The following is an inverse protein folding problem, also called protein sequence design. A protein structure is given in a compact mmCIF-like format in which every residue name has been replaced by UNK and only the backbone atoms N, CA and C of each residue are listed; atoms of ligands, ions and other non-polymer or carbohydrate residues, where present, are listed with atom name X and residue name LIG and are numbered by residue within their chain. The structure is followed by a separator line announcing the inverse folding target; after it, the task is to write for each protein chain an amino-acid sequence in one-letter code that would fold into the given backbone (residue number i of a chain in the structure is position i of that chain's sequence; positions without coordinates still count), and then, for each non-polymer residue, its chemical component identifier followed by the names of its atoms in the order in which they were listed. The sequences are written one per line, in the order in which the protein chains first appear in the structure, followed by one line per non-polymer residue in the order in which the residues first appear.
data_IF_160638708938
#
_entry.id   IF_160638708938
#
_cell.length_a   1.000
_cell.length_b   1.000
_cell.length_c   1.000
_cell.angle_alpha   90.00
_cell.angle_beta   90.00
_cell.angle_gamma   90.00
#
_symmetry.space_group_name_H-M   'P 1'
#
loop_
_entity.id
_entity.type
_entity.pdbx_description
1 polymer ?
2 non-polymer ?
3 non-polymer ?
4 water ?
#
# COMPACT_ATOMS: atom_id res chain seq x y z
N UNK A 1 -1.07 -5.77 -21.50
CA UNK A 1 -0.13 -5.68 -20.35
C UNK A 1 0.73 -6.95 -20.36
N UNK A 2 1.96 -6.86 -19.85
CA UNK A 2 2.91 -7.96 -19.99
C UNK A 2 2.69 -9.07 -18.99
N UNK A 3 3.41 -10.18 -19.18
CA UNK A 3 3.29 -11.36 -18.34
C UNK A 3 3.84 -11.13 -16.92
N UNK A 4 4.90 -10.31 -16.83
CA UNK A 4 5.52 -9.99 -15.56
C UNK A 4 5.60 -8.47 -15.39
N UNK A 5 5.27 -8.02 -14.16
CA UNK A 5 5.51 -6.64 -13.73
C UNK A 5 6.18 -6.71 -12.36
N UNK A 6 7.20 -5.87 -12.15
CA UNK A 6 7.87 -5.80 -10.86
C UNK A 6 8.41 -4.40 -10.73
N UNK A 7 7.66 -3.51 -10.07
CA UNK A 7 8.06 -2.11 -9.95
C UNK A 7 9.36 -1.94 -9.19
N UNK A 8 9.80 -2.96 -8.43
CA UNK A 8 11.11 -2.86 -7.79
C UNK A 8 12.22 -2.79 -8.82
N UNK A 9 12.07 -3.48 -9.95
CA UNK A 9 13.08 -3.49 -10.99
C UNK A 9 13.13 -2.16 -11.75
N UNK A 10 12.04 -1.41 -11.63
CA UNK A 10 11.91 -0.12 -12.26
C UNK A 10 12.33 1.00 -11.29
N UNK A 11 12.82 0.66 -10.10
CA UNK A 11 13.24 1.63 -9.10
C UNK A 11 12.12 2.51 -8.58
N UNK A 12 10.91 1.94 -8.45
CA UNK A 12 9.74 2.69 -8.02
C UNK A 12 9.25 2.28 -6.63
N UNK A 13 10.00 1.41 -5.96
CA UNK A 13 9.56 0.87 -4.64
C UNK A 13 10.66 1.17 -3.60
N UNK A 14 10.30 1.80 -2.49
CA UNK A 14 11.28 2.12 -1.42
C UNK A 14 11.52 0.91 -0.56
N UNK A 15 12.55 0.88 0.31
CA UNK A 15 12.76 -0.23 1.22
C UNK A 15 11.54 -0.66 2.03
N UNK A 16 11.42 -1.96 2.30
CA UNK A 16 10.27 -2.49 3.11
C UNK A 16 10.30 -1.86 4.51
N UNK A 17 9.14 -1.49 5.04
CA UNK A 17 9.06 -0.82 6.36
C UNK A 17 8.36 -1.71 7.39
N UNK A 18 8.41 -1.34 8.68
CA UNK A 18 7.76 -2.09 9.73
C UNK A 18 6.84 -1.13 10.47
N UNK A 19 5.53 -1.38 10.41
CA UNK A 19 4.57 -0.53 11.10
C UNK A 19 4.58 -0.73 12.61
N UNK A 20 5.16 -1.83 13.10
CA UNK A 20 5.12 -2.08 14.54
C UNK A 20 3.72 -2.47 15.02
N UNK A 21 3.46 -2.21 16.30
CA UNK A 21 2.21 -2.64 16.89
C UNK A 21 1.02 -1.77 16.46
N UNK A 22 1.32 -0.56 15.98
CA UNK A 22 0.31 0.42 15.60
C UNK A 22 -0.49 -0.08 14.38
N UNK A 23 -1.81 0.11 14.43
CA UNK A 23 -2.65 -0.24 13.30
C UNK A 23 -2.64 0.82 12.21
N UNK A 24 -1.46 1.05 11.64
CA UNK A 24 -1.22 2.13 10.66
C UNK A 24 -1.02 1.59 9.25
N UNK A 25 -1.35 0.32 9.00
CA UNK A 25 -1.07 -0.27 7.68
C UNK A 25 -1.72 0.53 6.55
N UNK A 26 -2.90 1.11 6.80
CA UNK A 26 -3.58 1.93 5.81
C UNK A 26 -2.72 3.11 5.33
N UNK A 27 -1.94 3.69 6.25
CA UNK A 27 -1.04 4.78 5.90
C UNK A 27 0.20 4.26 5.16
N UNK A 28 0.73 3.11 5.58
CA UNK A 28 1.87 2.54 4.88
C UNK A 28 1.50 2.18 3.45
N UNK A 29 0.34 1.54 3.30
CA UNK A 29 -0.18 1.18 1.98
C UNK A 29 -0.31 2.40 1.09
N UNK A 30 -0.94 3.46 1.59
CA UNK A 30 -1.09 4.68 0.81
C UNK A 30 0.27 5.24 0.39
N UNK A 31 1.22 5.29 1.33
CA UNK A 31 2.52 5.86 1.03
C UNK A 31 3.25 5.07 -0.08
N UNK A 32 3.14 3.75 -0.10
CA UNK A 32 3.84 3.02 -1.15
C UNK A 32 3.30 3.46 -2.51
N UNK A 33 1.98 3.70 -2.64
CA UNK A 33 1.44 4.13 -3.92
C UNK A 33 1.90 5.54 -4.27
N UNK A 34 2.11 6.40 -3.27
CA UNK A 34 2.58 7.75 -3.56
C UNK A 34 4.04 7.70 -4.01
N UNK A 35 4.88 6.97 -3.28
CA UNK A 35 6.27 6.79 -3.68
C UNK A 35 6.35 6.27 -5.12
N UNK A 36 5.49 5.34 -5.49
CA UNK A 36 5.53 4.77 -6.82
C UNK A 36 5.10 5.76 -7.90
N UNK A 37 3.98 6.45 -7.72
CA UNK A 37 3.51 7.34 -8.77
C UNK A 37 4.43 8.54 -8.93
N UNK A 38 5.08 9.01 -7.85
CA UNK A 38 6.01 10.13 -8.01
C UNK A 38 7.22 9.69 -8.81
N UNK A 39 7.73 8.48 -8.59
CA UNK A 39 8.83 7.97 -9.39
C UNK A 39 8.40 7.82 -10.85
N UNK A 40 7.24 7.25 -11.07
CA UNK A 40 6.73 7.06 -12.43
C UNK A 40 6.57 8.39 -13.16
N UNK A 41 6.05 9.41 -12.47
CA UNK A 41 5.77 10.69 -13.13
C UNK A 41 7.02 11.57 -13.24
N UNK A 42 7.91 11.54 -12.21
CA UNK A 42 8.99 12.52 -12.12
C UNK A 42 10.38 11.93 -12.28
N UNK A 43 10.54 10.62 -12.17
CA UNK A 43 11.84 9.98 -12.30
C UNK A 43 12.61 9.85 -10.99
N UNK A 44 12.08 10.40 -9.88
CA UNK A 44 12.76 10.37 -8.60
C UNK A 44 12.01 9.48 -7.62
N UNK A 45 12.76 8.59 -6.94
CA UNK A 45 12.24 7.79 -5.86
C UNK A 45 12.54 8.44 -4.51
N UNK A 46 11.47 8.82 -3.81
CA UNK A 46 11.62 9.44 -2.46
C UNK A 46 10.72 8.69 -1.48
N UNK A 47 11.04 8.70 -0.19
CA UNK A 47 10.16 8.08 0.82
C UNK A 47 9.22 9.16 1.38
N UNK A 48 7.96 8.81 1.62
CA UNK A 48 6.98 9.83 2.10
C UNK A 48 6.58 9.51 3.53
N UNK A 49 5.77 10.36 4.16
CA UNK A 49 5.49 10.23 5.59
C UNK A 49 4.21 9.45 5.87
N UNK A 50 4.36 8.22 6.37
CA UNK A 50 3.25 7.51 6.96
C UNK A 50 2.70 8.23 8.20
N UNK A 51 3.61 8.80 9.02
CA UNK A 51 3.22 9.44 10.26
C UNK A 51 2.28 10.62 10.00
N UNK A 52 2.55 11.38 8.93
CA UNK A 52 1.71 12.52 8.60
C UNK A 52 0.27 12.06 8.33
N UNK A 53 0.12 10.96 7.57
CA UNK A 53 -1.23 10.48 7.32
C UNK A 53 -1.89 9.97 8.59
N UNK A 54 -1.11 9.27 9.42
CA UNK A 54 -1.59 8.76 10.71
C UNK A 54 -2.15 9.89 11.58
N UNK A 55 -1.41 11.00 11.65
CA UNK A 55 -1.79 12.13 12.49
C UNK A 55 -2.93 12.95 11.89
N UNK A 56 -2.92 13.12 10.57
CA UNK A 56 -3.68 14.18 9.92
C UNK A 56 -4.93 13.73 9.18
N UNK A 57 -5.07 12.43 8.90
CA UNK A 57 -6.26 11.95 8.23
C UNK A 57 -7.40 11.86 9.23
N UNK A 58 -8.27 12.87 9.24
CA UNK A 58 -9.35 12.96 10.25
C UNK A 58 -10.47 11.93 9.99
N UNK A 59 -10.45 11.26 8.83
CA UNK A 59 -11.46 10.20 8.56
C UNK A 59 -11.01 8.90 9.24
N UNK A 60 -9.70 8.73 9.42
CA UNK A 60 -9.15 7.49 9.94
C UNK A 60 -9.00 7.56 11.46
N UNK A 61 -8.50 6.50 12.08
CA UNK A 61 -8.61 6.38 13.52
C UNK A 61 -7.26 6.14 14.15
N UNK A 62 -6.22 6.69 13.51
CA UNK A 62 -4.86 6.61 14.03
C UNK A 62 -4.36 5.16 14.06
N UNK A 63 -3.86 4.74 15.21
CA UNK A 63 -3.38 3.38 15.35
C UNK A 63 -4.52 2.36 15.52
N UNK A 64 -5.77 2.82 15.53
CA UNK A 64 -6.91 1.92 15.58
C UNK A 64 -7.45 1.59 14.20
N UNK A 65 -6.71 1.91 13.13
CA UNK A 65 -7.10 1.56 11.78
C UNK A 65 -7.53 2.78 10.99
N UNK A 66 -7.83 2.55 9.72
CA UNK A 66 -8.12 3.65 8.84
C UNK A 66 -8.34 3.19 7.41
N UNK A 67 -8.34 4.18 6.51
CA UNK A 67 -8.80 3.99 5.14
C UNK A 67 -7.74 4.45 4.16
N UNK A 68 -7.16 3.56 3.34
CA UNK A 68 -6.26 4.01 2.29
C UNK A 68 -6.84 5.08 1.40
N UNK A 69 -8.14 5.01 1.09
CA UNK A 69 -8.71 5.99 0.18
C UNK A 69 -8.64 7.39 0.79
N UNK A 70 -8.99 7.49 2.08
CA UNK A 70 -8.99 8.76 2.80
C UNK A 70 -7.61 9.36 2.88
N UNK A 71 -6.63 8.49 3.13
CA UNK A 71 -5.24 8.92 3.17
C UNK A 71 -4.80 9.45 1.81
N UNK A 72 -5.22 8.78 0.73
CA UNK A 72 -4.85 9.25 -0.59
C UNK A 72 -5.56 10.54 -0.95
N UNK A 73 -6.76 10.72 -0.40
CA UNK A 73 -7.53 11.91 -0.68
C UNK A 73 -6.87 13.10 0.00
N UNK A 74 -6.31 12.86 1.20
CA UNK A 74 -5.56 13.89 1.92
C UNK A 74 -4.36 14.37 1.11
N UNK A 75 -3.65 13.45 0.47
CA UNK A 75 -2.50 13.81 -0.34
C UNK A 75 -2.90 14.57 -1.60
N UNK A 76 -4.08 14.29 -2.14
CA UNK A 76 -4.54 15.02 -3.33
C UNK A 76 -5.06 16.41 -2.97
N UNK A 77 -5.66 16.51 -1.77
CA UNK A 77 -6.25 17.75 -1.29
C UNK A 77 -5.16 18.74 -0.89
N UNK A 78 -4.22 18.23 -0.09
CA UNK A 78 -3.19 19.05 0.55
C UNK A 78 -1.82 18.68 -0.02
N UNK A 79 -1.32 17.51 0.32
CA UNK A 79 0.00 17.08 -0.10
C UNK A 79 0.57 16.18 0.99
N UNK A 80 1.87 15.91 0.88
CA UNK A 80 2.54 15.04 1.82
C UNK A 80 4.01 15.47 1.94
N UNK A 81 4.56 15.31 3.15
CA UNK A 81 5.96 15.61 3.41
C UNK A 81 6.84 14.38 3.24
N UNK A 82 8.13 14.64 3.07
CA UNK A 82 9.13 13.58 3.04
C UNK A 82 9.14 12.84 4.38
N UNK A 83 9.52 11.56 4.34
CA UNK A 83 9.57 10.77 5.56
C UNK A 83 10.57 11.36 6.55
N UNK A 84 11.71 11.87 6.04
CA UNK A 84 12.76 12.45 6.87
C UNK A 84 12.22 13.67 7.64
N UNK A 85 11.35 14.44 6.99
CA UNK A 85 10.77 15.64 7.60
C UNK A 85 9.78 15.26 8.70
N UNK A 86 9.12 14.11 8.55
CA UNK A 86 7.99 13.72 9.39
C UNK A 86 8.11 12.22 9.63
N UNK A 87 9.11 11.80 10.43
CA UNK A 87 9.42 10.38 10.55
C UNK A 87 8.38 9.61 11.34
N UNK A 88 8.44 8.28 11.20
CA UNK A 88 7.46 7.39 11.77
C UNK A 88 7.74 7.14 13.25
N UNK A 89 6.69 7.33 14.07
CA UNK A 89 6.80 7.21 15.53
C UNK A 89 6.00 6.05 16.10
N UNK A 90 5.10 5.44 15.31
CA UNK A 90 4.35 4.30 15.79
C UNK A 90 3.27 4.63 16.82
N UNK A 91 2.87 5.90 16.91
CA UNK A 91 1.81 6.35 17.79
C UNK A 91 1.17 7.57 17.14
N UNK A 92 -0.15 7.72 17.24
CA UNK A 92 -0.78 8.86 16.55
C UNK A 92 -0.60 10.12 17.40
N UNK A 93 -0.11 11.20 16.80
CA UNK A 93 0.07 12.47 17.53
C UNK A 93 -0.72 13.57 16.82
N UNK A 94 -0.62 14.81 17.32
CA UNK A 94 -1.33 15.96 16.69
C UNK A 94 -0.76 16.23 15.31
N UNK A 95 -1.63 16.55 14.35
CA UNK A 95 -1.18 16.85 12.96
C UNK A 95 -0.16 18.00 13.01
N UNK A 96 1.03 17.78 12.45
CA UNK A 96 2.09 18.78 12.48
C UNK A 96 2.49 19.20 11.06
N UNK A 97 1.54 19.14 10.12
CA UNK A 97 1.83 19.47 8.74
C UNK A 97 1.96 20.97 8.51
N UNK A 98 1.38 21.81 9.38
CA UNK A 98 1.54 23.25 9.22
C UNK A 98 2.94 23.70 9.67
N UNK A 99 3.56 22.96 10.59
CA UNK A 99 4.83 23.34 11.19
C UNK A 99 6.02 22.63 10.54
N UNK A 100 5.80 21.94 9.42
CA UNK A 100 6.90 21.22 8.77
C UNK A 100 7.31 21.87 7.46
N UNK A 101 6.83 23.10 7.18
CA UNK A 101 7.14 23.75 5.92
C UNK A 101 6.28 23.24 4.78
N UNK A 102 6.59 23.67 3.56
CA UNK A 102 5.82 23.26 2.40
C UNK A 102 5.84 21.74 2.18
N UNK A 103 4.74 21.25 1.62
CA UNK A 103 4.64 19.84 1.26
C UNK A 103 5.71 19.48 0.24
N UNK A 104 6.10 18.20 0.26
CA UNK A 104 7.11 17.69 -0.65
C UNK A 104 6.50 17.22 -1.97
N UNK A 105 5.29 16.64 -1.92
CA UNK A 105 4.64 16.14 -3.12
C UNK A 105 3.14 16.33 -2.97
N UNK A 106 2.44 16.37 -4.10
CA UNK A 106 1.00 16.46 -4.10
C UNK A 106 0.47 15.69 -5.31
N UNK A 107 -0.67 15.03 -5.12
CA UNK A 107 -1.31 14.31 -6.19
C UNK A 107 -2.56 15.07 -6.63
N UNK A 108 -3.23 14.50 -7.63
CA UNK A 108 -4.36 15.18 -8.25
C UNK A 108 -5.70 14.57 -7.84
N UNK A 109 -5.69 13.29 -7.42
CA UNK A 109 -6.92 12.61 -7.08
C UNK A 109 -6.62 11.17 -6.68
N UNK A 110 -7.71 10.42 -6.51
CA UNK A 110 -7.68 9.03 -6.09
C UNK A 110 -8.74 8.28 -6.90
N UNK A 111 -8.34 7.13 -7.45
CA UNK A 111 -9.22 6.28 -8.25
C UNK A 111 -9.30 4.90 -7.62
N UNK A 112 -10.51 4.32 -7.63
CA UNK A 112 -10.73 2.96 -7.15
C UNK A 112 -10.68 2.01 -8.33
N UNK A 113 -10.00 0.87 -8.13
CA UNK A 113 -10.08 -0.23 -9.08
C UNK A 113 -11.45 -0.89 -8.95
N UNK A 114 -12.02 -1.31 -10.09
CA UNK A 114 -13.26 -2.08 -10.06
C UNK A 114 -13.04 -3.28 -9.14
N UNK A 115 -13.82 -3.43 -8.05
CA UNK A 115 -13.58 -4.51 -7.11
C UNK A 115 -13.96 -5.88 -7.65
N UNK A 116 -13.38 -6.90 -7.04
CA UNK A 116 -13.72 -8.29 -7.30
C UNK A 116 -13.47 -8.65 -8.76
N UNK A 117 -12.37 -8.11 -9.31
CA UNK A 117 -12.00 -8.32 -10.73
C UNK A 117 -10.48 -8.38 -10.82
N UNK A 118 -9.90 -9.56 -10.96
CA UNK A 118 -8.42 -9.72 -10.96
C UNK A 118 -7.78 -8.93 -12.11
N UNK A 119 -8.32 -9.05 -13.32
CA UNK A 119 -7.75 -8.36 -14.48
C UNK A 119 -7.75 -6.86 -14.32
N UNK A 120 -8.84 -6.31 -13.75
CA UNK A 120 -8.85 -4.87 -13.50
C UNK A 120 -7.71 -4.48 -12.57
N UNK A 121 -7.45 -5.31 -11.56
CA UNK A 121 -6.35 -5.01 -10.63
C UNK A 121 -5.01 -5.18 -11.34
N UNK A 122 -4.84 -6.24 -12.14
CA UNK A 122 -3.60 -6.41 -12.90
C UNK A 122 -3.37 -5.22 -13.82
N UNK A 123 -4.41 -4.73 -14.48
CA UNK A 123 -4.25 -3.58 -15.37
C UNK A 123 -3.74 -2.38 -14.58
N UNK A 124 -4.28 -2.14 -13.38
CA UNK A 124 -3.84 -1.05 -12.51
C UNK A 124 -2.38 -1.22 -12.12
N UNK A 125 -2.01 -2.44 -11.73
CA UNK A 125 -0.64 -2.72 -11.32
C UNK A 125 0.33 -2.53 -12.48
N UNK A 126 -0.08 -2.87 -13.69
CA UNK A 126 0.78 -2.62 -14.84
C UNK A 126 1.10 -1.13 -14.99
N UNK A 127 0.25 -0.23 -14.47
CA UNK A 127 0.50 1.21 -14.60
C UNK A 127 1.25 1.78 -13.41
N UNK A 128 1.02 1.24 -12.19
CA UNK A 128 1.58 1.81 -10.97
C UNK A 128 1.32 0.90 -9.79
N UNK A 129 2.07 1.03 -8.69
CA UNK A 129 1.69 0.34 -7.46
C UNK A 129 0.31 0.74 -6.96
N UNK A 130 -0.41 -0.22 -6.40
CA UNK A 130 -1.81 -0.08 -6.03
C UNK A 130 -1.98 -0.47 -4.56
N UNK A 131 -2.80 0.28 -3.83
CA UNK A 131 -3.18 -0.06 -2.47
C UNK A 131 -4.26 -1.12 -2.51
N UNK A 132 -4.04 -2.25 -1.82
CA UNK A 132 -4.97 -3.34 -1.78
C UNK A 132 -5.14 -3.76 -0.33
N UNK A 133 -6.20 -4.51 -0.07
CA UNK A 133 -6.47 -5.04 1.26
C UNK A 133 -6.58 -6.55 1.18
N UNK A 134 -6.32 -7.21 2.31
CA UNK A 134 -6.35 -8.70 2.35
C UNK A 134 -6.65 -9.15 3.77
N UNK A 135 -6.84 -10.45 3.97
CA UNK A 135 -7.06 -10.99 5.33
C UNK A 135 -5.69 -11.44 5.84
N UNK A 136 -5.20 -10.79 6.91
CA UNK A 136 -3.86 -11.12 7.43
C UNK A 136 -3.98 -11.78 8.80
N UNK A 137 -5.21 -11.95 9.30
CA UNK A 137 -5.34 -12.48 10.65
C UNK A 137 -4.99 -13.96 10.76
N UNK A 138 -5.08 -14.69 9.65
CA UNK A 138 -4.74 -16.12 9.65
C UNK A 138 -3.28 -16.37 9.96
N UNK A 139 -3.00 -17.38 10.77
CA UNK A 139 -1.59 -17.74 11.12
C UNK A 139 -0.85 -18.17 9.85
N UNK A 140 -1.55 -18.79 8.91
CA UNK A 140 -0.92 -19.20 7.61
C UNK A 140 -0.28 -17.97 6.98
N UNK A 141 -1.01 -16.85 6.92
CA UNK A 141 -0.44 -15.62 6.42
C UNK A 141 0.60 -15.07 7.40
N UNK A 142 0.32 -15.11 8.70
CA UNK A 142 1.26 -14.56 9.67
C UNK A 142 2.62 -15.27 9.60
N UNK A 143 2.62 -16.59 9.35
CA UNK A 143 3.84 -17.39 9.39
C UNK A 143 4.47 -17.57 8.00
N UNK A 144 3.92 -16.91 6.98
CA UNK A 144 4.43 -17.10 5.63
C UNK A 144 5.92 -16.82 5.54
N UNK A 145 6.64 -17.75 4.90
CA UNK A 145 8.11 -17.61 4.75
C UNK A 145 8.53 -17.45 3.30
N UNK A 146 7.72 -17.89 2.34
CA UNK A 146 8.10 -17.75 0.95
C UNK A 146 7.32 -18.71 0.07
N UNK A 147 7.45 -18.49 -1.23
CA UNK A 147 6.73 -19.24 -2.23
C UNK A 147 5.46 -18.52 -2.64
N UNK A 148 4.71 -19.13 -3.55
CA UNK A 148 3.46 -18.55 -3.98
C UNK A 148 2.38 -18.99 -2.97
N UNK A 149 1.88 -18.02 -2.20
CA UNK A 149 0.95 -18.28 -1.12
C UNK A 149 -0.46 -18.52 -1.65
N UNK A 150 -1.06 -19.66 -1.24
CA UNK A 150 -2.39 -20.03 -1.66
C UNK A 150 -3.39 -20.01 -0.50
N UNK A 151 -2.95 -19.62 0.70
CA UNK A 151 -3.75 -19.77 1.88
C UNK A 151 -3.28 -20.96 2.70
N UNK A 152 -4.14 -21.52 3.58
CA UNK A 152 -5.53 -21.13 3.79
C UNK A 152 -5.73 -19.70 4.24
N UNK A 153 -6.83 -19.09 3.79
CA UNK A 153 -7.24 -17.78 4.27
C UNK A 153 -8.66 -17.53 3.83
N UNK A 154 -9.37 -16.76 4.64
CA UNK A 154 -10.70 -16.29 4.27
C UNK A 154 -10.61 -14.92 3.61
N UNK A 155 -11.76 -14.27 3.51
CA UNK A 155 -11.87 -13.01 2.79
C UNK A 155 -12.32 -11.88 3.71
N UNK A 156 -12.14 -12.06 5.02
CA UNK A 156 -12.48 -11.05 6.00
C UNK A 156 -11.30 -10.09 6.07
N UNK A 157 -11.27 -9.12 5.17
CA UNK A 157 -10.08 -8.29 5.02
C UNK A 157 -9.89 -7.38 6.24
N UNK A 158 -8.62 -7.21 6.61
CA UNK A 158 -8.27 -6.53 7.86
C UNK A 158 -6.91 -5.83 7.79
N UNK A 159 -6.28 -5.77 6.62
CA UNK A 159 -4.89 -5.35 6.54
C UNK A 159 -4.67 -4.74 5.17
N UNK A 160 -4.15 -3.50 5.15
CA UNK A 160 -3.86 -2.81 3.91
C UNK A 160 -2.39 -2.99 3.56
N UNK A 161 -2.14 -3.27 2.29
CA UNK A 161 -0.79 -3.51 1.77
C UNK A 161 -0.71 -2.88 0.39
N UNK A 162 0.36 -3.15 -0.35
CA UNK A 162 0.51 -2.57 -1.68
C UNK A 162 0.93 -3.63 -2.69
N UNK A 163 0.25 -3.65 -3.82
CA UNK A 163 0.61 -4.53 -4.92
C UNK A 163 1.60 -3.80 -5.82
N UNK A 164 2.79 -4.38 -6.00
CA UNK A 164 3.85 -3.74 -6.76
C UNK A 164 4.27 -4.58 -7.96
N UNK A 165 3.55 -5.65 -8.27
CA UNK A 165 3.87 -6.42 -9.45
C UNK A 165 2.97 -7.65 -9.54
N UNK A 166 3.26 -8.48 -10.53
CA UNK A 166 2.52 -9.71 -10.72
C UNK A 166 3.28 -10.60 -11.69
N UNK A 167 2.89 -11.87 -11.75
CA UNK A 167 3.37 -12.80 -12.74
C UNK A 167 2.22 -13.70 -13.16
N UNK A 168 2.50 -14.71 -13.99
CA UNK A 168 1.43 -15.59 -14.47
C UNK A 168 0.56 -16.23 -13.40
N UNK A 169 1.12 -16.51 -12.22
CA UNK A 169 0.31 -17.19 -11.21
C UNK A 169 0.37 -16.50 -9.86
N UNK A 170 0.71 -15.21 -9.80
CA UNK A 170 0.75 -14.52 -8.51
C UNK A 170 0.61 -13.02 -8.70
N UNK A 171 0.32 -12.35 -7.57
CA UNK A 171 0.42 -10.90 -7.45
C UNK A 171 1.46 -10.62 -6.37
N UNK A 172 2.34 -9.65 -6.63
CA UNK A 172 3.46 -9.33 -5.76
C UNK A 172 3.09 -8.20 -4.81
N UNK A 173 3.23 -8.46 -3.50
CA UNK A 173 2.73 -7.60 -2.44
C UNK A 173 3.88 -7.13 -1.56
N UNK A 174 3.98 -5.81 -1.34
CA UNK A 174 4.86 -5.22 -0.34
C UNK A 174 4.09 -5.11 0.96
N UNK A 175 4.53 -5.86 1.98
CA UNK A 175 3.94 -5.78 3.31
C UNK A 175 4.70 -4.75 4.15
N UNK A 176 4.14 -4.39 5.30
CA UNK A 176 4.72 -3.43 6.23
C UNK A 176 5.04 -4.09 7.57
N UNK A 177 5.59 -5.32 7.51
CA UNK A 177 5.93 -6.07 8.72
C UNK A 177 7.44 -6.29 8.84
N UNK A 178 8.23 -5.45 8.18
CA UNK A 178 9.67 -5.56 8.24
C UNK A 178 10.25 -6.51 7.19
N UNK A 179 11.59 -6.45 7.07
CA UNK A 179 12.28 -7.24 6.07
C UNK A 179 12.47 -8.70 6.47
N UNK A 180 12.18 -9.07 7.71
CA UNK A 180 12.34 -10.44 8.15
C UNK A 180 11.12 -11.33 7.89
N UNK A 181 9.98 -10.73 7.50
CA UNK A 181 8.77 -11.47 7.21
C UNK A 181 8.71 -11.81 5.72
N UNK A 182 8.30 -13.03 5.41
CA UNK A 182 8.07 -13.39 4.02
C UNK A 182 9.34 -13.38 3.20
N UNK A 183 9.21 -12.95 1.93
CA UNK A 183 10.33 -12.93 1.00
C UNK A 183 10.96 -11.54 1.07
N UNK A 184 11.79 -11.37 2.11
CA UNK A 184 12.44 -10.10 2.41
C UNK A 184 11.41 -8.97 2.53
N UNK A 185 10.25 -9.31 3.09
CA UNK A 185 9.20 -8.35 3.36
C UNK A 185 8.03 -8.38 2.38
N UNK A 186 8.14 -9.21 1.34
CA UNK A 186 7.14 -9.32 0.29
C UNK A 186 6.44 -10.67 0.40
N UNK A 187 5.26 -10.74 -0.22
CA UNK A 187 4.56 -12.00 -0.40
C UNK A 187 4.06 -12.06 -1.85
N UNK A 188 4.18 -13.24 -2.46
CA UNK A 188 3.55 -13.51 -3.74
C UNK A 188 2.29 -14.33 -3.46
N UNK A 189 1.15 -13.80 -3.85
CA UNK A 189 -0.15 -14.39 -3.55
C UNK A 189 -0.71 -14.98 -4.83
N UNK A 190 -1.14 -16.23 -4.77
CA UNK A 190 -1.65 -16.94 -5.94
C UNK A 190 -2.79 -16.15 -6.59
N UNK A 191 -2.80 -16.14 -7.92
CA UNK A 191 -3.92 -15.60 -8.68
C UNK A 191 -4.34 -16.65 -9.70
N UNK A 192 -5.46 -16.38 -10.38
CA UNK A 192 -5.97 -17.29 -11.39
C UNK A 192 -6.76 -18.47 -10.82
N UNK A 193 -7.24 -18.36 -9.58
CA UNK A 193 -8.07 -19.40 -9.00
C UNK A 193 -9.54 -19.26 -9.38
N UNK A 194 -9.94 -18.13 -9.96
CA UNK A 194 -11.33 -17.91 -10.34
C UNK A 194 -12.24 -17.46 -9.19
N UNK A 195 -11.66 -17.26 -8.00
CA UNK A 195 -12.38 -16.67 -6.90
C UNK A 195 -12.48 -15.17 -7.18
N UNK A 196 -13.70 -14.64 -7.07
CA UNK A 196 -13.97 -13.23 -7.27
C UNK A 196 -13.38 -12.39 -6.14
N UNK A 197 -13.40 -12.91 -4.90
CA UNK A 197 -12.84 -12.20 -3.76
C UNK A 197 -11.33 -12.03 -3.89
N UNK A 198 -10.67 -12.92 -4.63
CA UNK A 198 -9.22 -13.01 -4.58
C UNK A 198 -8.78 -13.89 -3.41
N UNK A 199 -7.60 -14.50 -3.52
CA UNK A 199 -7.07 -15.21 -2.39
C UNK A 199 -6.87 -14.21 -1.25
N UNK A 200 -7.34 -14.61 -0.06
CA UNK A 200 -7.33 -13.76 1.13
C UNK A 200 -8.11 -12.47 0.92
N UNK A 201 -9.12 -12.47 0.04
CA UNK A 201 -9.91 -11.29 -0.19
C UNK A 201 -9.18 -10.16 -0.90
N UNK A 202 -8.11 -10.50 -1.65
CA UNK A 202 -7.20 -9.51 -2.21
C UNK A 202 -7.87 -8.52 -3.17
N UNK A 203 -9.06 -8.83 -3.72
CA UNK A 203 -9.68 -7.94 -4.69
C UNK A 203 -10.79 -7.08 -4.08
N UNK A 204 -10.86 -7.00 -2.75
CA UNK A 204 -12.00 -6.36 -2.10
C UNK A 204 -12.03 -4.83 -2.27
N UNK A 205 -10.89 -4.16 -2.14
CA UNK A 205 -10.89 -2.70 -2.02
C UNK A 205 -9.52 -2.16 -2.41
N UNK A 206 -9.39 -1.64 -3.64
CA UNK A 206 -8.11 -1.26 -4.21
C UNK A 206 -8.18 0.16 -4.75
N UNK A 207 -7.19 0.97 -4.38
CA UNK A 207 -7.16 2.39 -4.72
C UNK A 207 -5.76 2.76 -5.19
N UNK A 208 -5.69 3.74 -6.07
CA UNK A 208 -4.41 4.26 -6.50
C UNK A 208 -4.53 5.76 -6.67
N UNK A 209 -3.41 6.49 -6.45
CA UNK A 209 -3.38 7.93 -6.69
C UNK A 209 -3.23 8.26 -8.17
N UNK A 210 -3.78 9.43 -8.52
CA UNK A 210 -3.67 9.97 -9.86
C UNK A 210 -2.78 11.20 -9.77
N UNK A 211 -1.83 11.31 -10.71
CA UNK A 211 -0.86 12.39 -10.72
C UNK A 211 -0.65 12.76 -12.19
N UNK A 212 -0.98 14.00 -12.53
CA UNK A 212 -0.89 14.47 -13.90
C UNK A 212 0.57 14.77 -14.25
#
# INVERSE_FOLDING_TARGET
IPEYVDWRQKGAVTPVKNQGSCGSCWAFSAVVTIEGIIKIRTGNLNEYSEQELLDCDRRSYGCNGGYPWSALQLVAQYGIHYRNTYPYEGVQRYCRSREKGPYAAKTDGVRQVQPYNEGALLYSIANQPVSVVLEAAGKDFQLYRGGIFVGPCGNKVDHAVAAVGYGPNYILIKNSWGTGWGENGYIRIKRGTGNSYGVCGLYTSSFYPVKN
#
